data_IF_325684751050
#
_entry.id   IF_325684751050
#
_cell.length_a   1.000
_cell.length_b   1.000
_cell.length_c   1.000
_cell.angle_alpha   90.00
_cell.angle_beta   90.00
_cell.angle_gamma   90.00
#
_symmetry.space_group_name_H-M   'P 1'
#
loop_
_entity.id
_entity.type
_entity.pdbx_description
1 polymer ?
#
# COMPACT_ATOMS: atom_id res chain seq x y z
N UNK A 1 -2.99 10.08 18.44
CA UNK A 1 -2.43 9.05 18.05
C UNK A 1 -2.78 8.96 16.42
N UNK A 2 -1.58 8.85 15.40
CA UNK A 2 -2.03 8.35 14.13
C UNK A 2 -2.15 7.62 13.60
N UNK A 3 -3.69 7.97 12.55
CA UNK A 3 -4.20 6.64 12.61
C UNK A 3 -4.47 6.33 10.88
N UNK A 4 -4.07 4.73 10.22
CA UNK A 4 -3.92 4.90 8.99
C UNK A 4 -4.77 3.66 8.89
N UNK A 5 -5.53 3.37 7.56
CA UNK A 5 -5.38 2.60 6.45
C UNK A 5 -4.81 2.14 5.57
N UNK A 6 -4.06 0.93 5.19
CA UNK A 6 -3.06 0.45 4.65
C UNK A 6 -3.69 -0.45 3.67
N UNK A 7 -3.11 -0.35 2.13
CA UNK A 7 -3.42 -0.65 1.21
C UNK A 7 -2.30 -1.90 0.84
N UNK A 8 -1.77 -2.73 0.95
CA UNK A 8 -0.42 -3.41 0.76
C UNK A 8 -0.08 -4.82 0.35
N UNK A 9 0.60 -5.06 -0.52
CA UNK A 9 1.05 -6.50 -0.27
C UNK A 9 2.53 -7.00 -0.98
N UNK A 10 3.00 -7.76 -1.09
CA UNK A 10 3.94 -8.46 -1.62
C UNK A 10 5.03 -8.02 -0.36
N UNK A 11 6.26 -8.46 -0.13
CA UNK A 11 7.65 -7.78 0.76
C UNK A 11 7.64 -6.87 1.32
N UNK A 12 7.62 -5.46 -0.12
CA UNK A 12 7.74 -4.26 0.39
C UNK A 12 6.22 -3.73 1.10
N UNK A 13 5.38 -4.47 0.79
CA UNK A 13 4.19 -4.31 1.48
C UNK A 13 4.03 -4.64 3.51
N UNK A 14 4.74 -5.88 3.39
CA UNK A 14 5.01 -6.13 4.31
C UNK A 14 5.97 -5.45 5.50
N UNK A 15 6.87 -5.29 4.73
CA UNK A 15 7.80 -4.39 5.09
C UNK A 15 7.56 -2.74 5.94
N UNK A 16 6.84 -2.16 4.60
CA UNK A 16 6.17 -1.50 4.88
C UNK A 16 5.42 -1.32 6.39
N UNK A 17 4.23 -1.96 6.49
CA UNK A 17 3.64 -1.87 7.38
C UNK A 17 4.30 -2.43 8.61
N UNK A 18 5.17 -2.97 8.53
CA UNK A 18 6.25 -3.19 9.76
C UNK A 18 6.61 -1.65 10.75
N UNK A 19 7.01 -1.36 9.80
CA UNK A 19 7.43 -0.12 9.82
C UNK A 19 6.38 1.05 10.32
N UNK A 20 5.30 0.99 9.78
CA UNK A 20 4.36 1.68 10.72
C UNK A 20 3.75 1.04 12.30
N UNK A 21 3.90 0.24 11.97
CA UNK A 21 3.61 -0.57 13.96
C UNK A 21 4.40 -0.36 14.53
N UNK A 22 6.21 -0.53 14.21
CA UNK A 22 7.09 -0.14 14.94
C UNK A 22 7.18 1.41 15.12
N UNK A 23 6.46 2.01 14.62
CA UNK A 23 6.58 3.99 15.16
C UNK A 23 5.34 4.24 15.72
N UNK A 24 4.27 3.39 16.40
CA UNK A 24 3.33 4.12 17.10
C UNK A 24 1.74 3.68 15.97
N UNK A 25 1.71 3.82 14.87
CA UNK A 25 0.98 4.05 14.01
C UNK A 25 -0.31 3.25 14.34
N UNK A 26 -1.67 3.26 14.63
CA UNK A 26 -2.45 2.80 14.80
C UNK A 26 -3.10 2.46 13.35
N UNK A 27 -2.85 1.21 12.78
CA UNK A 27 -3.62 0.46 11.65
C UNK A 27 -4.87 0.13 11.73
N UNK A 28 -6.16 0.74 10.98
CA UNK A 28 -7.62 0.33 11.59
C UNK A 28 -7.59 -0.68 10.79
N UNK A 29 -7.16 -0.10 9.43
CA UNK A 29 -7.69 -1.63 8.64
C UNK A 29 -6.24 -2.16 7.39
N UNK A 30 -6.47 -3.01 7.13
CA UNK A 30 -5.32 -3.63 5.92
C UNK A 30 -6.02 -3.96 4.82
N UNK A 31 -6.37 -3.91 3.64
CA UNK A 31 -6.74 -4.41 2.38
C UNK A 31 -5.43 -4.42 1.95
N UNK A 32 -5.15 -6.24 1.11
CA UNK A 32 -4.19 -6.83 1.17
C UNK A 32 -4.50 -7.82 -0.68
N UNK A 33 -3.98 -8.68 -0.87
CA UNK A 33 -4.22 -9.58 -1.93
C UNK A 33 -4.36 -10.90 -1.50
N UNK A 34 -5.13 -11.85 -1.96
CA UNK A 34 -4.78 -13.28 -1.93
C UNK A 34 -3.12 -13.57 -2.11
N UNK A 35 -2.70 -14.28 -1.60
CA UNK A 35 -0.93 -14.92 -2.13
C UNK A 35 -1.21 -15.95 -3.16
N UNK A 36 -0.54 -16.23 -4.16
CA UNK A 36 -0.04 -17.00 -5.32
C UNK A 36 0.63 -18.14 -4.53
N UNK A 37 -0.52 -19.39 -4.49
CA UNK A 37 -0.09 -20.87 -4.49
C UNK A 37 1.24 -21.41 -4.58
N UNK A 38 1.15 -20.59 -5.97
CA UNK A 38 2.35 -21.32 -6.85
C UNK A 38 4.07 -20.67 -6.46
N UNK A 39 3.64 -19.43 -5.61
CA UNK A 39 4.75 -18.47 -5.69
C UNK A 39 5.53 -18.66 -4.48
N UNK A 40 7.12 -19.01 -4.56
CA UNK A 40 8.04 -18.69 -3.28
C UNK A 40 8.14 -17.84 -2.68
N UNK A 41 7.68 -17.99 -1.37
CA UNK A 41 7.67 -16.75 -0.20
C UNK A 41 8.89 -16.85 0.76
N UNK A 42 9.74 -16.35 0.66
CA UNK A 42 10.88 -16.02 1.80
C UNK A 42 10.35 -15.30 3.05
N UNK A 43 9.43 -14.78 2.87
CA UNK A 43 9.18 -13.52 4.30
C UNK A 43 7.35 -14.05 4.32
N UNK A 44 7.16 -13.52 5.45
CA UNK A 44 5.70 -13.42 5.54
C UNK A 44 4.99 -12.50 5.16
N UNK A 45 3.67 -12.64 4.98
CA UNK A 45 2.65 -12.21 3.84
C UNK A 45 1.88 -11.11 4.85
N UNK A 46 1.61 -9.79 4.62
CA UNK A 46 0.99 -8.84 4.61
C UNK A 46 -0.39 -9.49 5.83
N UNK A 47 -1.07 -10.60 5.16
CA UNK A 47 -2.02 -10.92 5.94
C UNK A 47 -1.32 -11.53 7.66
N UNK A 48 -0.45 -12.33 7.05
CA UNK A 48 0.09 -12.77 8.20
C UNK A 48 0.73 -11.61 9.72
N UNK A 49 1.17 -10.63 9.32
CA UNK A 49 1.63 -9.25 9.89
C UNK A 49 0.65 -8.93 10.64
N UNK A 50 -0.71 -8.83 9.95
CA UNK A 50 -1.47 -7.89 10.06
C UNK A 50 -2.27 -8.83 11.02
N UNK A 51 -2.45 -10.17 10.93
CA UNK A 51 -3.44 -10.84 12.35
C UNK A 51 -2.11 -10.79 13.11
N UNK A 52 -1.30 -11.20 12.96
CA UNK A 52 -0.11 -11.33 14.66
C UNK A 52 -0.50 -10.16 15.22
N UNK A 53 -1.30 -8.96 14.78
CA UNK A 53 -1.18 -7.44 15.65
C UNK A 53 -2.71 -6.70 15.80
N UNK A 54 -3.24 -8.18 15.56
CA UNK A 54 -5.11 -8.32 15.84
C UNK A 54 -5.70 -7.34 14.96
N UNK A 55 -4.83 -6.86 13.85
CA UNK A 55 -5.83 -6.27 12.70
C UNK A 55 -6.26 -6.42 11.67
N UNK A 56 -7.71 -5.96 11.45
CA UNK A 56 -8.34 -6.86 9.96
C UNK A 56 -8.06 -6.50 8.73
N UNK A 57 -7.91 -7.75 7.84
CA UNK A 57 -7.41 -7.76 6.95
C UNK A 57 -8.80 -7.80 5.63
N UNK A 58 -8.40 -7.38 4.77
CA UNK A 58 -9.86 -7.72 3.34
C UNK A 58 -9.11 -7.64 2.26
N UNK A 59 -9.58 -8.50 1.39
CA UNK A 59 -8.85 -8.52 0.18
C UNK A 59 -10.22 -8.49 -1.04
N UNK A 60 -10.75 -7.53 -1.09
CA UNK A 60 -11.87 -7.15 -1.77
C UNK A 60 -11.36 -7.25 -3.69
N UNK A 61 -11.97 -7.85 -4.30
CA UNK A 61 -11.58 -8.13 -5.90
C UNK A 61 -11.83 -6.44 -5.69
N UNK A 62 -12.20 -5.43 -6.02
CA UNK A 62 -12.10 -3.89 -6.10
C UNK A 62 -12.67 -3.12 -4.62
N UNK A 63 -11.55 -2.42 -4.49
CA UNK A 63 -11.46 -1.79 -3.56
C UNK A 63 -12.23 -0.48 -3.31
N UNK A 64 -12.95 0.01 -4.83
CA UNK A 64 -12.97 1.04 -5.17
C UNK A 64 -14.84 0.80 -5.29
N UNK A 65 -15.49 0.33 -4.72
CA UNK A 65 -17.09 0.11 -4.44
C UNK A 65 -17.11 1.05 -3.33
N UNK A 66 -18.43 1.26 -3.22
CA UNK A 66 -19.47 2.50 -2.69
C UNK A 66 -19.65 1.72 -0.88
N UNK A 67 -19.65 0.30 -0.95
CA UNK A 67 -19.32 -0.25 0.32
C UNK A 67 -17.81 -0.25 1.07
N UNK A 68 -16.68 -0.17 0.67
CA UNK A 68 -15.02 -0.13 0.88
C UNK A 68 -15.08 1.50 1.31
N UNK A 69 -15.64 2.51 0.20
CA UNK A 69 -15.40 3.72 0.81
C UNK A 69 -16.36 4.29 1.97
N UNK A 70 -17.35 3.66 2.15
CA UNK A 70 -18.13 4.14 3.03
C UNK A 70 -17.23 3.56 4.29
N UNK A 71 -16.90 2.00 4.41
CA UNK A 71 -16.29 1.68 5.41
C UNK A 71 -14.94 2.26 5.93
N UNK A 72 -14.15 2.82 5.25
CA UNK A 72 -12.77 3.90 5.25
C UNK A 72 -13.30 4.82 5.69
N UNK A 73 -14.72 5.67 5.01
CA UNK A 73 -14.61 6.79 5.62
C UNK A 73 -15.47 7.02 7.19
N UNK A 74 -15.67 5.49 7.78
CA UNK A 74 -16.24 5.72 8.99
C UNK A 74 -15.38 5.32 9.96
N UNK A 75 -13.74 4.95 9.55
CA UNK A 75 -12.76 5.09 10.23
C UNK A 75 -12.23 5.99 10.48
N UNK A 76 -12.32 7.29 9.53
CA UNK A 76 -11.68 8.67 9.52
C UNK A 76 -10.41 8.31 9.61
N UNK A 77 -9.10 7.97 8.84
CA UNK A 77 -8.07 7.69 8.56
C UNK A 77 -7.53 9.10 8.46
N UNK A 78 -6.23 9.09 9.12
CA UNK A 78 -5.22 10.23 9.19
C UNK A 78 -4.57 10.36 7.73
N UNK A 79 -3.74 8.80 7.93
CA UNK A 79 -3.41 8.40 6.64
C UNK A 79 -4.08 7.56 5.80
N UNK A 80 -3.89 7.06 3.92
CA UNK A 80 -4.04 6.10 3.50
C UNK A 80 -2.23 5.62 2.97
N UNK A 81 -2.20 4.57 2.82
CA UNK A 81 -0.58 4.12 2.60
C UNK A 81 -1.50 3.09 1.71
N UNK A 82 -0.44 2.90 0.28
CA UNK A 82 -0.67 1.98 -0.34
C UNK A 82 1.11 1.57 -0.50
N UNK A 83 1.45 0.43 -0.24
CA UNK A 83 2.54 -0.05 -0.18
C UNK A 83 2.49 -1.28 -1.63
N UNK A 84 3.01 -1.58 -2.84
CA UNK A 84 2.47 -2.25 -3.54
C UNK A 84 1.70 -3.34 -4.06
N UNK A 85 0.12 -2.19 -3.90
CA UNK A 85 -1.38 -2.59 -4.08
C UNK A 85 -1.08 -2.68 -5.29
N UNK A 86 -2.08 -3.77 -6.14
CA UNK A 86 -1.80 -3.69 -7.23
C UNK A 86 -3.09 -3.33 -7.99
N UNK A 87 -4.30 -2.14 -7.23
CA UNK A 87 -5.23 -1.60 -7.46
C UNK A 87 -4.77 -0.10 -7.48
N UNK A 88 -5.52 0.51 -8.63
CA UNK A 88 -5.53 2.37 -8.35
C UNK A 88 -6.72 2.57 -7.57
N UNK A 89 -6.05 3.55 -7.05
CA UNK A 89 -7.62 4.41 -5.86
C UNK A 89 -8.33 5.10 -6.45
N UNK A 90 -9.26 5.19 -6.62
CA UNK A 90 -10.38 6.00 -6.74
C UNK A 90 -9.94 7.63 -5.97
N UNK A 91 -10.51 8.75 -6.44
CA UNK A 91 -10.38 9.88 -6.37
C UNK A 91 -11.18 10.23 -4.64
N UNK A 92 -12.37 9.61 -4.45
CA UNK A 92 -13.21 9.25 -3.36
C UNK A 92 -12.57 8.52 -2.45
N UNK A 93 -11.84 7.99 -2.63
CA UNK A 93 -11.47 6.56 -1.76
C UNK A 93 -10.20 7.82 -0.96
N UNK A 94 -9.21 7.88 -2.20
CA UNK A 94 -8.22 9.13 -1.68
C UNK A 94 -8.47 10.37 -0.74
N UNK A 95 -9.36 10.35 -0.82
CA UNK A 95 -10.17 11.92 -0.47
C UNK A 95 -10.41 11.76 1.06
N UNK A 96 -10.50 10.83 1.50
CA UNK A 96 -10.81 10.31 2.90
C UNK A 96 -9.92 10.40 3.87
N UNK A 97 -8.75 10.35 3.21
CA UNK A 97 -7.42 10.66 4.15
C UNK A 97 -7.41 11.89 4.84
N UNK A 98 -7.46 12.46 6.22
CA UNK A 98 -7.52 13.58 6.26
C UNK A 98 -6.03 14.45 6.40
N UNK A 99 -5.36 13.82 6.36
CA UNK A 99 -4.18 14.23 6.09
C UNK A 99 -3.13 13.76 4.70
N UNK A 100 -3.33 12.98 4.45
CA UNK A 100 -2.77 12.46 2.99
C UNK A 100 -3.06 11.34 2.55
N UNK A 101 -3.00 10.55 1.72
CA UNK A 101 -2.93 9.16 0.93
C UNK A 101 -1.55 9.26 0.23
N UNK A 102 -0.57 8.21 0.44
CA UNK A 102 0.93 8.29 -0.11
C UNK A 102 0.85 7.09 -0.66
N UNK A 103 1.59 6.62 -1.24
CA UNK A 103 2.19 5.41 -2.18
C UNK A 103 3.59 5.39 -2.14
N UNK A 104 4.21 4.39 -1.80
CA UNK A 104 5.54 3.97 -2.31
C UNK A 104 5.84 3.36 -3.45
N UNK A 105 7.01 4.06 -4.00
CA UNK A 105 6.73 3.76 -5.63
C UNK A 105 8.64 3.47 -5.49
N UNK A 106 8.87 2.27 -6.40
CA UNK A 106 9.75 1.54 -6.73
C UNK A 106 10.92 2.29 -7.68
N UNK A 107 11.02 3.50 -7.53
CA UNK A 107 12.10 4.46 -8.53
C UNK A 107 12.62 6.12 -7.46
N UNK A 108 13.78 6.24 -8.35
CA UNK A 108 13.85 7.81 -8.01
C UNK A 108 12.92 8.54 -8.89
N UNK A 109 11.78 9.30 -8.39
CA UNK A 109 10.63 9.98 -9.23
C UNK A 109 11.38 11.32 -9.61
N UNK A 110 11.31 11.81 -10.66
CA UNK A 110 9.87 11.17 -11.78
C UNK A 110 10.43 10.04 -12.33
N UNK A 111 11.38 9.76 -12.31
CA UNK A 111 12.53 8.70 -13.42
C UNK A 111 11.27 7.53 -12.90
N UNK A 112 11.09 6.58 -13.82
CA UNK A 112 10.13 5.66 -14.06
C UNK A 112 8.80 5.60 -13.58
N UNK A 113 8.35 6.52 -13.41
CA UNK A 113 6.75 7.09 -12.96
C UNK A 113 5.90 5.79 -13.63
N UNK A 114 4.94 5.18 -13.14
CA UNK A 114 4.40 4.35 -13.84
C UNK A 114 4.48 2.46 -13.17
N UNK A 115 4.25 1.74 -13.98
CA UNK A 115 4.44 0.22 -13.50
C UNK A 115 5.63 -0.23 -13.64
N UNK A 116 6.12 -1.41 -12.69
CA UNK A 116 7.06 -2.00 -13.00
C UNK A 116 8.55 -0.96 -13.09
N UNK A 117 8.74 0.02 -12.61
CA UNK A 117 10.10 0.71 -12.25
C UNK A 117 11.18 -0.18 -12.28
N UNK A 118 11.45 -1.54 -11.37
CA UNK A 118 12.50 -1.91 -10.98
C UNK A 118 12.83 -2.75 -12.56
N UNK A 119 11.82 -3.21 -13.06
CA UNK A 119 12.29 -3.75 -14.83
C UNK A 119 12.67 -3.00 -15.57
N UNK A 120 11.90 -1.35 -15.60
CA UNK A 120 12.64 -0.55 -16.39
C UNK A 120 13.98 0.18 -16.35
N UNK A 121 14.51 0.36 -15.01
CA UNK A 121 15.65 0.74 -14.49
C UNK A 121 16.66 -0.44 -14.82
N UNK A 122 16.81 -1.76 -14.94
CA UNK A 122 17.55 -2.86 -14.89
C UNK A 122 17.55 -3.02 -16.78
N UNK A 123 16.25 -2.64 -17.30
CA UNK A 123 16.66 -3.08 -18.73
C UNK A 123 17.01 -1.29 -19.58
N UNK A 124 17.12 -0.30 -18.42
CA UNK A 124 17.83 0.60 -19.28
C UNK A 124 19.26 1.07 -18.47
N UNK A 125 19.81 -0.37 -17.85
CA UNK A 125 21.04 -0.29 -17.74
C UNK A 125 21.46 0.94 -16.46
N UNK A 126 20.60 0.87 -15.27
CA UNK A 126 20.77 1.63 -14.61
C UNK A 126 21.36 1.68 -13.66
N UNK A 127 22.74 2.32 -12.82
CA UNK A 127 23.58 1.85 -11.91
C UNK A 127 22.83 2.52 -10.11
N UNK A 128 22.29 3.11 -10.65
CA UNK A 128 21.43 3.99 -9.29
C UNK A 128 20.23 3.87 -9.42
N UNK A 129 18.85 3.17 -8.23
CA UNK A 129 17.53 3.48 -8.49
C UNK A 129 17.16 3.37 -7.04
N UNK A 130 15.99 3.63 -6.45
CA UNK A 130 15.14 3.41 -5.40
C UNK A 130 14.30 3.35 -5.52
N UNK A 131 13.24 4.28 -4.31
CA UNK A 131 11.93 4.02 -3.62
C UNK A 131 11.59 5.41 -3.76
N UNK A 132 10.26 6.02 -3.87
CA UNK A 132 9.93 7.40 -3.57
C UNK A 132 8.41 6.82 -2.83
N UNK A 133 8.64 8.00 -1.28
CA UNK A 133 7.02 8.07 -0.88
C UNK A 133 6.36 9.43 -1.28
N UNK A 134 5.18 9.64 -1.73
CA UNK A 134 4.55 10.74 -2.60
C UNK A 134 3.24 10.59 -2.67
N UNK A 135 2.41 11.47 -2.36
CA UNK A 135 0.99 11.71 -2.55
C UNK A 135 0.44 11.23 -3.74
N UNK A 136 -0.57 10.42 -3.69
CA UNK A 136 -1.04 10.01 -4.62
C UNK A 136 -2.29 10.47 -5.63
N UNK A 137 -2.15 10.34 -6.35
CA UNK A 137 -3.40 10.99 -7.19
C UNK A 137 -4.08 9.46 -8.37
N UNK A 138 -5.38 10.00 -8.54
CA UNK A 138 -5.46 8.92 -9.34
C UNK A 138 -5.48 8.55 -10.98
N UNK A 139 -4.21 9.28 -11.10
CA UNK A 139 -3.07 8.88 -12.36
C UNK A 139 -2.08 8.67 -12.09
N UNK A 140 -1.48 7.82 -12.58
CA UNK A 140 -0.17 6.84 -12.78
C UNK A 140 0.69 7.80 -12.36
#
# INVERSE_FOLDING_TARGET
MTTAVVFAYSEVGERCLRVLLRHDVQVQLVFSHQDDPNEVRWYRSVAEIAGSNHIGVVMPADPNTGEWISTVAQLRPDFIFSFYYRHMLCNELLGLARRGALNMHGSLLPKYRGRAPVNWAILHGETETGASLHYMSSAP
#
